data_IF_445647550645
#
_entry.id   IF_445647550645
#
_cell.length_a   1.000
_cell.length_b   1.000
_cell.length_c   1.000
_cell.angle_alpha   90.00
_cell.angle_beta   90.00
_cell.angle_gamma   90.00
#
_symmetry.space_group_name_H-M   'P 1'
#
loop_
_entity.id
_entity.type
_entity.pdbx_description
1 polymer ?
#
# COMPACT_ATOMS: atom_id res chain seq x y z
N UNK A 1 -14.84 9.86 14.63
CA UNK A 1 -14.24 8.82 14.38
C UNK A 1 -12.79 8.24 14.58
N UNK A 2 -12.96 7.29 16.14
CA UNK A 2 -11.71 7.21 16.81
C UNK A 2 -11.05 5.88 15.96
N UNK A 3 -9.64 6.13 15.93
CA UNK A 3 -9.29 4.52 15.23
C UNK A 3 -7.65 4.59 15.90
N UNK A 4 -7.33 3.63 15.60
CA UNK A 4 -5.70 3.55 16.25
C UNK A 4 -5.02 3.30 14.87
N UNK A 5 -3.71 3.09 14.87
CA UNK A 5 -2.38 2.50 14.44
C UNK A 5 -1.84 1.88 14.63
N UNK A 6 -1.59 0.52 14.28
CA UNK A 6 -0.52 -0.45 15.00
C UNK A 6 -0.20 -1.08 14.14
N UNK A 7 1.17 -1.77 13.83
CA UNK A 7 1.91 -3.04 13.58
C UNK A 7 0.95 -4.03 13.26
N UNK A 8 0.48 -4.78 12.10
CA UNK A 8 -0.08 -5.79 11.63
C UNK A 8 0.75 -7.33 12.73
N UNK A 9 -0.37 -7.98 13.11
CA UNK A 9 -0.03 -9.13 13.84
C UNK A 9 0.27 -9.96 12.72
N UNK A 10 1.28 -11.02 13.20
CA UNK A 10 1.42 -12.54 12.14
C UNK A 10 0.29 -13.25 11.81
N UNK A 11 -1.01 -13.61 12.97
CA UNK A 11 -2.00 -14.25 13.04
C UNK A 11 -3.46 -13.34 11.97
N UNK A 12 -2.99 -12.45 11.69
CA UNK A 12 -3.35 -10.97 10.33
C UNK A 12 -3.25 -10.92 9.37
N UNK A 13 -2.01 -11.39 8.96
CA UNK A 13 -1.48 -11.42 7.43
C UNK A 13 -2.39 -11.80 6.64
N UNK A 14 -2.75 -12.94 6.80
CA UNK A 14 -4.62 -13.40 6.19
C UNK A 14 -5.17 -12.59 5.59
N UNK A 15 -5.27 -11.34 6.27
CA UNK A 15 -6.60 -10.29 5.85
C UNK A 15 -5.76 -9.27 5.07
N UNK A 16 -4.22 -9.48 4.28
CA UNK A 16 -3.74 -8.84 3.75
C UNK A 16 -4.04 -8.97 2.19
N UNK A 17 -5.04 -10.10 1.88
CA UNK A 17 -5.50 -10.35 0.64
C UNK A 17 -6.61 -9.74 0.00
N UNK A 18 -7.40 -9.57 1.58
CA UNK A 18 -8.43 -8.56 1.13
C UNK A 18 -8.31 -7.32 0.87
N UNK A 19 -7.35 -6.31 2.03
CA UNK A 19 -6.82 -5.17 1.49
C UNK A 19 -6.26 -4.60 0.13
N UNK A 20 -6.04 -6.15 -0.80
CA UNK A 20 -4.75 -6.01 -2.03
C UNK A 20 -6.27 -5.66 -2.79
N UNK A 21 -7.05 -6.85 -2.85
CA UNK A 21 -8.18 -6.16 -3.55
C UNK A 21 -8.49 -5.22 -3.50
N UNK A 22 -8.58 -4.31 -2.10
CA UNK A 22 -9.37 -3.28 -2.15
C UNK A 22 -8.09 -2.25 -2.78
N UNK A 23 -6.89 -2.62 -3.27
CA UNK A 23 -5.80 -1.61 -3.49
C UNK A 23 -5.83 -1.82 -5.06
N UNK A 24 -6.60 -2.53 -5.53
CA UNK A 24 -7.08 -2.06 -7.38
C UNK A 24 -7.78 -1.21 -7.60
N UNK A 25 -7.23 -0.73 -8.38
CA UNK A 25 -7.94 0.08 -9.11
C UNK A 25 -8.99 0.08 -9.99
N UNK A 26 -9.95 0.68 -9.54
CA UNK A 26 -11.21 0.51 -10.35
C UNK A 26 -11.75 1.63 -11.17
N UNK A 27 -11.96 1.88 -12.89
CA UNK A 27 -11.54 3.44 -13.44
C UNK A 27 -13.30 3.51 -12.56
N UNK A 28 -13.81 4.94 -12.34
CA UNK A 28 -14.99 5.27 -12.64
C UNK A 28 -15.97 4.56 -13.54
N UNK A 29 -17.20 4.50 -12.92
CA UNK A 29 -18.08 3.54 -14.20
C UNK A 29 -17.41 1.64 -14.49
N UNK A 30 -16.08 1.60 -14.03
CA UNK A 30 -16.36 0.19 -14.72
C UNK A 30 -16.39 -0.44 -13.36
N UNK A 31 -16.69 -1.88 -13.90
CA UNK A 31 -17.18 -2.83 -12.48
C UNK A 31 -15.54 -3.36 -11.90
N UNK A 32 -15.78 -4.04 -10.40
CA UNK A 32 -14.50 -4.33 -10.13
C UNK A 32 -14.18 -5.68 -10.30
N UNK A 33 -13.01 -6.09 -10.96
CA UNK A 33 -12.73 -7.36 -10.93
C UNK A 33 -13.37 -8.43 -10.00
N UNK A 34 -13.20 -9.62 -10.67
CA UNK A 34 -13.56 -10.47 -9.72
C UNK A 34 -12.52 -10.37 -8.54
N UNK A 35 -12.68 -11.68 -7.21
CA UNK A 35 -11.79 -11.27 -6.00
C UNK A 35 -10.53 -12.14 -6.84
N UNK A 36 -11.03 -13.16 -7.82
CA UNK A 36 -9.51 -14.47 -7.74
C UNK A 36 -8.81 -13.67 -8.93
N UNK A 37 -8.82 -11.88 -8.97
CA UNK A 37 -7.68 -11.31 -9.75
C UNK A 37 -6.15 -11.98 -8.24
N UNK A 38 -7.09 -11.40 -7.16
CA UNK A 38 -5.76 -11.48 -6.06
C UNK A 38 -4.76 -13.00 -6.67
N UNK A 39 -5.47 -13.68 -7.10
CA UNK A 39 -4.66 -15.12 -7.09
C UNK A 39 -3.60 -15.09 -8.52
N UNK A 40 -3.70 -14.07 -9.11
CA UNK A 40 -3.03 -13.97 -9.95
C UNK A 40 -1.46 -13.53 -9.80
N UNK A 41 -0.30 -14.05 -10.66
CA UNK A 41 0.94 -14.06 -9.83
C UNK A 41 1.50 -12.73 -10.14
N UNK A 42 0.98 -11.47 -10.69
CA UNK A 42 1.06 -10.19 -10.57
C UNK A 42 1.34 -9.65 -9.26
N UNK A 43 -0.01 -10.45 -8.83
CA UNK A 43 -0.52 -9.72 -7.66
C UNK A 43 -0.24 -10.52 -6.16
N UNK A 44 -0.14 -11.76 -6.46
CA UNK A 44 0.63 -12.73 -5.53
C UNK A 44 1.83 -12.09 -4.85
N UNK A 45 2.76 -11.41 -5.41
CA UNK A 45 3.87 -10.85 -5.05
C UNK A 45 4.02 -9.86 -3.79
N UNK A 46 2.63 -9.17 -3.85
CA UNK A 46 2.80 -8.03 -2.63
C UNK A 46 2.28 -8.60 -1.78
N UNK A 47 1.97 -10.13 -1.30
CA UNK A 47 1.58 -10.64 0.03
C UNK A 47 1.80 -12.06 -0.12
N UNK A 48 2.37 -13.15 -0.91
CA UNK A 48 3.00 -14.16 -0.98
C UNK A 48 4.09 -14.00 -0.06
N UNK A 49 3.83 -15.32 1.18
CA UNK A 49 4.90 -15.82 2.81
C UNK A 49 5.38 -14.13 3.23
N UNK A 50 4.14 -13.39 3.09
CA UNK A 50 4.00 -11.76 3.85
C UNK A 50 4.79 -12.18 5.30
N UNK A 51 5.96 -11.64 5.75
CA UNK A 51 6.67 -11.58 7.64
C UNK A 51 7.67 -12.60 6.92
N UNK A 52 7.96 -13.19 6.03
CA UNK A 52 9.22 -14.21 6.17
C UNK A 52 10.75 -13.50 6.04
N UNK A 53 10.53 -12.07 5.26
CA UNK A 53 11.63 -11.32 4.45
C UNK A 53 11.55 -10.20 5.63
N UNK A 54 13.05 -9.73 6.25
CA UNK A 54 13.00 -8.61 7.37
C UNK A 54 12.50 -7.48 7.11
N UNK A 55 12.35 -7.53 5.23
CA UNK A 55 12.20 -6.19 4.57
C UNK A 55 10.48 -5.99 4.66
N UNK A 56 9.75 -6.99 5.45
CA UNK A 56 8.45 -7.36 5.65
C UNK A 56 7.62 -6.18 6.79
N UNK A 57 7.47 -5.28 6.07
CA UNK A 57 6.60 -4.28 7.46
C UNK A 57 4.99 -3.91 7.31
N UNK A 58 4.18 -4.39 7.90
CA UNK A 58 2.64 -3.73 7.61
C UNK A 58 1.90 -3.15 9.03
N UNK A 59 1.67 -1.58 8.67
CA UNK A 59 0.72 -1.38 9.74
C UNK A 59 -1.18 -1.24 9.18
N UNK A 60 -1.67 -1.73 10.35
CA UNK A 60 -3.38 -1.38 10.21
C UNK A 60 -3.84 -0.25 10.88
N UNK A 61 -4.72 0.09 10.67
CA UNK A 61 -5.84 1.20 11.44
C UNK A 61 -7.22 0.38 12.02
N UNK A 62 -7.52 0.30 12.92
CA UNK A 62 -8.38 -0.25 14.09
C UNK A 62 -9.92 1.01 14.26
N UNK A 63 -11.07 0.24 13.85
CA UNK A 63 -12.08 1.06 14.63
C UNK A 63 -12.64 -0.17 15.29
N UNK A 64 -12.58 0.34 16.40
CA UNK A 64 -13.73 -0.71 17.53
C UNK A 64 -13.37 -1.74 17.28
N UNK A 65 -12.04 -2.58 17.24
CA UNK A 65 -11.88 -3.59 17.00
C UNK A 65 -11.39 -4.15 15.92
N UNK A 66 -11.90 -3.77 14.63
CA UNK A 66 -11.76 -4.23 13.41
C UNK A 66 -11.38 -3.54 12.62
N UNK A 67 -10.25 -4.05 11.69
CA UNK A 67 -9.00 -3.70 10.57
C UNK A 67 -9.81 -3.67 9.89
N UNK A 68 -9.98 -1.80 9.08
CA UNK A 68 -10.71 -0.96 8.35
C UNK A 68 -9.60 -0.63 7.49
N UNK A 69 -8.13 -0.58 7.57
CA UNK A 69 -6.87 -0.40 6.58
C UNK A 69 -5.58 -0.84 6.43
N UNK A 70 -5.34 -0.86 5.49
CA UNK A 70 -3.59 -1.62 5.56
C UNK A 70 -3.14 -0.84 5.23
N UNK A 71 -1.06 -0.07 5.24
CA UNK A 71 -0.46 -0.52 4.36
C UNK A 71 0.73 -1.34 4.64
N UNK A 72 1.12 -1.93 3.67
CA UNK A 72 2.88 -2.50 4.08
C UNK A 72 3.77 -2.45 3.08
N UNK A 73 4.58 -2.58 3.12
CA UNK A 73 5.94 -2.85 2.18
C UNK A 73 6.60 -4.10 2.61
N UNK A 74 7.58 -4.05 1.36
CA UNK A 74 8.59 -5.39 0.84
C UNK A 74 9.07 -4.97 -0.36
N UNK A 75 10.26 -5.62 -0.24
CA UNK A 75 10.98 -5.80 -1.63
C UNK A 75 10.77 -7.42 -2.20
N UNK A 76 10.08 -6.76 -3.55
CA UNK A 76 9.21 -7.92 -4.15
C UNK A 76 9.68 -7.02 -5.78
N UNK A 77 9.61 -8.02 -7.06
CA UNK A 77 9.47 -8.02 -8.18
C UNK A 77 7.73 -7.03 -8.30
N UNK A 78 7.68 -6.46 -8.21
CA UNK A 78 5.84 -5.79 -8.47
C UNK A 78 6.27 -4.70 -9.61
N UNK A 79 4.99 -3.85 -9.96
CA UNK A 79 4.68 -2.66 -10.85
C UNK A 79 6.07 -1.72 -10.30
N UNK A 80 5.70 -1.45 -8.84
CA UNK A 80 6.95 -0.62 -8.39
C UNK A 80 7.91 -0.40 -8.12
N UNK A 81 8.58 -1.70 -8.39
CA UNK A 81 10.09 -1.96 -8.11
C UNK A 81 10.97 -1.01 -8.72
N UNK A 82 11.90 -0.79 -8.32
CA UNK A 82 12.84 0.25 -8.58
C UNK A 82 14.04 -0.98 -8.35
N UNK A 83 14.53 -1.17 -7.13
CA UNK A 83 15.78 -1.93 -6.80
C UNK A 83 15.94 -2.49 -5.63
N UNK A 84 16.21 -3.57 -5.31
CA UNK A 84 16.54 -4.41 -4.37
C UNK A 84 16.78 -3.80 -3.16
N UNK A 85 16.95 -2.36 -3.14
CA UNK A 85 17.14 -1.81 -1.42
C UNK A 85 16.04 -0.76 -1.16
N UNK A 86 15.18 -0.60 -2.11
CA UNK A 86 13.80 0.45 -1.82
C UNK A 86 12.56 -0.73 -1.85
N UNK A 87 11.68 -0.93 -0.23
CA UNK A 87 11.17 -1.39 -0.26
C UNK A 87 9.42 -0.69 -1.40
N UNK A 88 8.76 -1.66 -2.14
CA UNK A 88 7.64 -0.99 -2.57
C UNK A 88 6.47 -0.87 -1.65
N UNK A 89 5.63 0.00 -1.81
CA UNK A 89 3.92 0.19 -0.78
C UNK A 89 3.19 -0.04 -1.53
N UNK A 90 2.01 -0.61 -1.06
CA UNK A 90 1.03 -0.82 -1.20
C UNK A 90 -0.37 -0.10 0.42
N UNK A 91 -1.18 0.35 0.08
CA UNK A 91 -2.16 0.78 1.02
C UNK A 91 -3.56 0.54 0.15
N UNK A 92 -4.31 0.21 1.38
CA UNK A 92 -5.52 0.28 0.66
C UNK A 92 -6.83 0.87 2.70
N UNK A 93 -7.60 1.38 2.49
CA UNK A 93 -9.00 1.72 3.22
C UNK A 93 -10.13 1.00 2.61
N UNK A 94 -10.90 0.41 3.50
CA UNK A 94 -11.96 -0.23 3.15
C UNK A 94 -12.81 0.96 2.88
N UNK A 95 -14.16 0.68 1.69
CA UNK A 95 -14.97 1.83 1.22
C UNK A 95 -15.54 2.70 2.61
N UNK A 96 -16.14 2.39 3.36
CA UNK A 96 -16.85 3.00 4.00
C UNK A 96 -15.88 4.18 4.65
N UNK A 97 -14.88 3.80 5.08
CA UNK A 97 -13.81 4.65 6.03
C UNK A 97 -12.76 5.46 4.80
N UNK A 98 -12.85 5.76 3.51
CA UNK A 98 -12.31 6.58 3.15
C UNK A 98 -12.70 8.12 2.91
N UNK A 99 -12.14 8.68 2.54
CA UNK A 99 -11.71 9.66 2.78
C UNK A 99 -11.42 10.44 4.12
N UNK A 100 -11.63 10.14 4.84
CA UNK A 100 -11.75 10.21 6.15
C UNK A 100 -10.32 10.56 7.20
N UNK A 101 -9.30 10.39 6.10
CA UNK A 101 -7.62 10.88 6.25
C UNK A 101 -7.17 9.70 7.49
N UNK A 102 -7.66 8.53 6.93
CA UNK A 102 -7.35 7.43 7.66
C UNK A 102 -5.81 6.99 6.85
N UNK A 103 -6.12 7.16 5.33
CA UNK A 103 -5.09 6.69 4.02
C UNK A 103 -3.58 6.98 4.38
N UNK A 104 -4.26 8.70 4.59
CA UNK A 104 -3.06 9.61 4.90
C UNK A 104 -2.13 9.35 6.34
N UNK A 105 -2.73 9.14 7.38
CA UNK A 105 -2.41 8.55 8.60
C UNK A 105 -1.36 7.50 8.72
N UNK A 106 -1.95 6.66 8.04
CA UNK A 106 -1.27 5.20 7.07
C UNK A 106 -0.29 5.21 6.29
N UNK A 107 -0.19 6.14 5.69
CA UNK A 107 0.86 6.28 4.91
C UNK A 107 2.01 7.33 5.60
N UNK A 108 2.25 8.37 6.04
CA UNK A 108 2.86 9.18 7.24
C UNK A 108 3.63 8.11 7.85
N UNK A 109 2.78 6.98 8.85
CA UNK A 109 3.31 6.41 9.83
C UNK A 109 4.57 5.23 9.27
N UNK A 110 3.64 5.02 8.12
CA UNK A 110 5.04 3.92 7.35
C UNK A 110 6.18 4.58 6.74
N UNK A 111 5.92 5.80 6.36
CA UNK A 111 7.46 6.85 6.05
C UNK A 111 8.49 6.52 7.21
N UNK A 112 7.22 7.19 8.30
CA UNK A 112 8.04 7.47 9.62
C UNK A 112 9.12 6.00 9.87
N UNK A 113 7.88 4.83 9.77
CA UNK A 113 9.00 3.41 10.70
C UNK A 113 9.91 3.25 9.76
N UNK A 114 9.42 3.58 8.54
CA UNK A 114 11.11 2.76 7.26
C UNK A 114 12.09 3.92 7.46
N UNK A 115 11.59 5.00 7.54
CA UNK A 115 12.76 5.77 7.98
C UNK A 115 13.62 5.66 9.09
N UNK A 116 12.70 5.29 10.19
CA UNK A 116 13.76 4.82 11.75
C UNK A 116 14.02 3.36 11.31
N UNK A 117 13.87 2.60 10.04
CA UNK A 117 14.63 1.18 10.14
C UNK A 117 15.65 1.63 9.05
N UNK A 118 16.29 2.53 8.65
CA UNK A 118 17.36 2.87 7.86
C UNK A 118 16.90 3.07 6.56
N UNK A 119 15.62 2.71 6.26
CA UNK A 119 15.72 2.44 4.72
C UNK A 119 16.10 3.99 3.91
N UNK A 120 16.46 4.35 2.69
CA UNK A 120 16.68 5.30 1.75
C UNK A 120 15.34 5.86 1.42
N UNK A 121 14.48 4.71 0.42
CA UNK A 121 14.06 5.06 0.03
C UNK A 121 12.50 4.32 -0.29
N UNK A 122 11.09 5.01 -0.27
CA UNK A 122 10.11 3.81 -0.95
C UNK A 122 9.57 4.09 -2.10
N UNK A 123 9.19 2.83 -2.65
CA UNK A 123 8.54 3.32 -3.88
C UNK A 123 6.74 2.42 -4.10
N UNK A 124 5.84 3.27 -5.09
CA UNK A 124 5.08 2.38 -5.75
C UNK A 124 4.64 2.84 -7.34
N UNK A 125 3.37 2.16 -7.10
CA UNK A 125 2.81 2.32 -8.76
C UNK A 125 1.39 3.05 -8.43
N UNK A 126 1.18 3.88 -9.54
CA UNK A 126 -0.24 4.37 -9.34
C UNK A 126 -0.67 5.04 -10.30
N UNK A 127 -1.96 4.23 -10.71
CA UNK A 127 -2.62 4.58 -11.88
C UNK A 127 -2.80 6.27 -12.02
N UNK A 128 -2.62 6.73 -12.96
CA UNK A 128 -3.12 8.29 -13.16
C UNK A 128 -4.30 9.18 -12.66
N UNK A 129 -4.87 8.31 -13.19
CA UNK A 129 -6.46 8.52 -12.49
C UNK A 129 -6.82 8.67 -11.58
N UNK A 130 -5.95 7.80 -10.56
CA UNK A 130 -6.40 7.49 -9.21
C UNK A 130 -6.07 9.01 -8.75
N UNK A 131 -7.32 9.31 -7.74
CA UNK A 131 -7.03 10.27 -6.83
C UNK A 131 -6.37 10.15 -5.76
N UNK A 132 -5.62 9.19 -5.71
CA UNK A 132 -4.77 8.72 -4.28
C UNK A 132 -3.26 9.41 -5.05
N UNK A 133 -3.18 9.77 -5.97
CA UNK A 133 -2.22 10.21 -6.67
C UNK A 133 -1.80 11.72 -5.59
N UNK A 134 -2.66 12.33 -5.18
CA UNK A 134 -2.78 13.68 -4.36
C UNK A 134 -1.79 13.56 -3.41
N UNK A 135 -2.53 12.47 -2.75
CA UNK A 135 -2.43 11.90 -0.97
C UNK A 135 -1.06 11.46 -1.36
N UNK A 136 -0.23 10.70 -2.64
CA UNK A 136 1.00 10.53 -2.11
C UNK A 136 2.09 12.02 -2.45
N UNK A 137 1.33 12.74 -3.33
CA UNK A 137 2.73 14.02 -3.63
C UNK A 137 2.41 14.67 -2.39
N UNK A 138 1.40 14.83 -1.32
CA UNK A 138 1.51 15.52 -0.46
C UNK A 138 2.39 15.11 0.40
N UNK A 139 2.93 13.69 0.58
CA UNK A 139 3.16 12.90 1.64
C UNK A 139 5.36 12.89 1.17
N UNK A 140 5.31 13.65 -0.37
CA UNK A 140 6.27 13.76 -0.75
C UNK A 140 6.87 12.81 -1.80
N UNK A 141 5.81 12.03 -2.25
CA UNK A 141 6.51 11.32 -3.57
C UNK A 141 6.31 12.15 -4.80
N UNK A 142 7.09 11.67 -5.38
CA UNK A 142 7.47 12.05 -7.04
C UNK A 142 7.27 11.29 -7.97
N UNK A 143 6.76 11.17 -9.48
CA UNK A 143 7.47 10.58 -10.36
C UNK A 143 8.48 10.14 -10.80
N UNK A 144 9.39 9.01 -10.80
CA UNK A 144 10.58 8.92 -11.48
C UNK A 144 10.68 7.79 -12.69
N UNK A 145 9.21 7.30 -13.00
CA UNK A 145 9.22 7.32 -14.54
C UNK A 145 7.14 7.00 -14.31
N UNK A 146 7.08 7.04 -15.75
CA UNK A 146 5.56 6.94 -16.35
C UNK A 146 5.34 6.14 -17.61
N UNK A 147 4.29 5.53 -17.64
CA UNK A 147 3.97 5.39 -19.48
C UNK A 147 2.35 5.80 -19.40
N UNK A 148 2.19 5.80 -20.44
CA UNK A 148 0.59 5.98 -20.69
C UNK A 148 -0.34 6.40 -19.21
N UNK A 149 -1.10 5.23 -18.90
CA UNK A 149 -1.84 5.28 -17.97
C UNK A 149 -0.80 5.52 -16.49
N UNK A 150 0.06 5.27 -15.54
CA UNK A 150 0.43 4.88 -14.72
C UNK A 150 2.06 5.95 -14.07
N UNK A 151 2.25 6.22 -12.68
CA UNK A 151 3.05 6.32 -12.61
C UNK A 151 4.22 5.33 -11.53
N UNK A 152 5.22 5.76 -11.54
CA UNK A 152 6.16 4.76 -10.84
C UNK A 152 6.55 6.04 -9.65
N UNK A 153 6.53 6.04 -7.99
CA UNK A 153 6.42 7.26 -7.60
C UNK A 153 7.71 6.49 -6.74
N UNK A 154 8.29 7.98 -6.34
CA UNK A 154 9.54 7.31 -5.19
C UNK A 154 9.29 8.57 -4.06
N UNK A 155 9.59 8.16 -2.74
CA UNK A 155 9.97 9.37 -1.37
C UNK A 155 10.96 8.59 -1.01
N UNK A 156 11.92 10.22 -0.62
CA UNK A 156 13.09 9.77 0.04
C UNK A 156 12.88 10.15 1.90
N UNK A 157 13.72 8.91 2.60
CA UNK A 157 13.27 9.02 3.64
C UNK A 157 14.66 9.79 4.69
#
# INVERSE_FOLDING_TARGET
>A
MDYIIREMREDEYPLLKEFLYEAVYVAKGAEPPDRSITDSPELQVYIRDFGRSRHDSALVAEVNGDIIGAVWVRIMNDYGHIDDETPSLAISVLGPFRKSGIGTALLNDMIAKERAAGYSRLSLSVQKANYAVEMYRKAGFYAVSENEYEYIMAVKL
#
